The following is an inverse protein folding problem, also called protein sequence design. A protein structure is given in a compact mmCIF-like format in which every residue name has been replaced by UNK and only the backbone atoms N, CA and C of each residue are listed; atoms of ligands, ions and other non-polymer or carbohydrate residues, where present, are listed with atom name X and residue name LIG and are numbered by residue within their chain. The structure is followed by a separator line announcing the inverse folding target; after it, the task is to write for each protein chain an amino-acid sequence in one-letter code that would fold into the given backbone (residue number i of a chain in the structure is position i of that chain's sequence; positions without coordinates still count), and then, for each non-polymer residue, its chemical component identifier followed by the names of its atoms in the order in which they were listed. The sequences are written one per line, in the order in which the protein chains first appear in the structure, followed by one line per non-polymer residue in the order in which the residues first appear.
data_IF_121479352265
#
_entry.id   IF_121479352265
#
_cell.length_a   1.000
_cell.length_b   1.000
_cell.length_c   1.000
_cell.angle_alpha   90.00
_cell.angle_beta   90.00
_cell.angle_gamma   90.00
#
_symmetry.space_group_name_H-M   'P 1'
#
loop_
_entity.id
_entity.type
_entity.pdbx_description
1 polymer ?
#
# COMPACT_ATOMS: atom_id res chain seq x y z
N UNK A 1 -16.50 15.27 -21.24
CA UNK A 1 -15.81 15.92 -22.13
C UNK A 1 -15.52 15.10 -23.25
N UNK A 2 -14.94 14.96 -24.04
CA UNK A 2 -14.80 14.52 -25.60
C UNK A 2 -13.33 14.69 -25.51
N UNK A 3 -13.21 13.07 -25.01
CA UNK A 3 -11.34 12.72 -25.13
C UNK A 3 -11.20 11.83 -26.09
N UNK A 4 -10.18 12.01 -27.21
CA UNK A 4 -9.48 11.09 -27.96
C UNK A 4 -8.32 10.08 -27.39
N UNK A 5 -8.79 8.43 -27.26
CA UNK A 5 -7.38 7.73 -26.93
C UNK A 5 -7.50 6.95 -28.38
N UNK A 6 -5.85 6.75 -28.55
CA UNK A 6 -5.36 5.81 -29.40
C UNK A 6 -5.58 4.53 -28.87
N UNK A 7 -5.78 3.31 -29.63
CA UNK A 7 -5.88 1.75 -29.52
C UNK A 7 -5.24 1.53 -30.36
N UNK A 8 -4.35 -0.15 -30.20
CA UNK A 8 -4.14 -0.75 -30.83
C UNK A 8 -5.51 -1.40 -31.77
N UNK A 9 -4.59 -1.42 -32.78
CA UNK A 9 -5.85 -2.22 -33.88
C UNK A 9 -6.53 -3.39 -33.66
N UNK A 10 -5.54 -4.20 -33.37
CA UNK A 10 -6.16 -5.69 -32.35
C UNK A 10 -7.01 -5.60 -31.59
N UNK A 11 -7.13 -4.58 -30.55
CA UNK A 11 -7.65 -4.12 -29.18
C UNK A 11 -9.02 -3.49 -29.97
N UNK A 12 -8.69 -2.75 -30.79
CA UNK A 12 -9.90 -1.81 -31.48
C UNK A 12 -10.73 -3.00 -32.01
N UNK A 13 -10.24 -3.54 -32.50
CA UNK A 13 -11.18 -4.91 -33.34
C UNK A 13 -12.03 -5.55 -32.43
N UNK A 14 -11.17 -5.91 -31.26
CA UNK A 14 -12.28 -6.80 -29.90
C UNK A 14 -13.04 -5.74 -29.72
N UNK A 15 -12.99 -4.73 -29.24
CA UNK A 15 -13.97 -3.69 -28.39
C UNK A 15 -15.18 -3.46 -29.35
N UNK A 16 -15.04 -3.65 -30.69
CA UNK A 16 -16.11 -3.65 -31.74
C UNK A 16 -16.87 -4.74 -31.66
N UNK A 17 -15.88 -5.86 -31.98
CA UNK A 17 -16.78 -7.02 -31.93
C UNK A 17 -17.42 -6.84 -30.45
N UNK A 18 -17.28 -6.73 -29.61
CA UNK A 18 -17.88 -7.02 -28.42
C UNK A 18 -19.11 -6.21 -27.98
N UNK A 19 -18.85 -4.86 -28.34
CA UNK A 19 -19.76 -4.07 -28.43
C UNK A 19 -20.92 -4.63 -29.22
N UNK A 20 -21.03 -5.25 -30.42
CA UNK A 20 -22.10 -5.58 -31.34
C UNK A 20 -22.66 -6.83 -30.50
N UNK A 21 -21.29 -7.79 -30.13
CA UNK A 21 -22.18 -9.05 -29.53
C UNK A 21 -22.84 -8.64 -28.02
N UNK A 22 -22.48 -7.40 -27.31
CA UNK A 22 -23.64 -7.26 -25.74
C UNK A 22 -24.66 -5.84 -26.62
N UNK A 23 -24.90 -5.47 -27.75
CA UNK A 23 -25.99 -5.03 -28.50
C UNK A 23 -25.97 -3.13 -27.92
N UNK A 24 -24.54 -3.22 -27.67
CA UNK A 24 -24.16 -1.05 -27.43
C UNK A 24 -22.93 -0.68 -27.74
N UNK A 25 -23.11 0.63 -27.55
CA UNK A 25 -22.24 1.59 -28.61
C UNK A 25 -20.92 1.52 -27.94
N UNK A 26 -20.01 1.35 -28.87
CA UNK A 26 -18.69 1.15 -28.35
C UNK A 26 -18.20 2.50 -26.93
N UNK A 27 -18.67 3.46 -27.57
CA UNK A 27 -18.65 4.40 -26.26
C UNK A 27 -18.95 4.04 -24.65
N UNK A 28 -19.94 3.31 -25.02
CA UNK A 28 -20.94 2.95 -23.56
C UNK A 28 -19.68 1.73 -23.08
N UNK A 29 -19.47 0.79 -23.57
CA UNK A 29 -18.67 -0.33 -23.64
C UNK A 29 -17.32 0.28 -22.96
N UNK A 30 -16.51 0.92 -23.25
CA UNK A 30 -15.43 1.74 -23.03
C UNK A 30 -15.42 2.55 -22.09
N UNK A 31 -16.35 2.94 -21.59
CA UNK A 31 -16.58 4.09 -20.20
C UNK A 31 -16.85 3.07 -19.38
N UNK A 32 -17.96 1.92 -19.30
CA UNK A 32 -17.96 1.11 -18.65
C UNK A 32 -16.46 0.12 -18.07
N UNK A 33 -15.79 -0.07 -19.01
CA UNK A 33 -14.54 -0.87 -19.04
C UNK A 33 -13.42 0.18 -18.44
N UNK A 34 -13.58 1.64 -18.71
CA UNK A 34 -12.26 2.73 -17.70
C UNK A 34 -12.99 2.71 -16.54
N UNK A 35 -14.28 2.46 -16.28
CA UNK A 35 -15.07 2.94 -14.77
C UNK A 35 -14.39 1.80 -13.47
N UNK A 36 -14.57 0.18 -14.49
CA UNK A 36 -14.18 -1.00 -13.83
C UNK A 36 -13.03 -1.18 -13.55
N UNK A 37 -12.13 -0.31 -14.89
CA UNK A 37 -10.88 -0.60 -13.96
C UNK A 37 -10.42 0.33 -13.20
N UNK A 38 -10.75 1.52 -12.75
CA UNK A 38 -10.77 2.47 -11.87
C UNK A 38 -10.94 1.99 -10.87
N UNK A 39 -12.34 1.13 -10.22
CA UNK A 39 -12.76 0.54 -9.64
C UNK A 39 -12.16 -0.39 -8.82
N UNK A 40 -11.85 -1.46 -9.53
CA UNK A 40 -10.94 -2.48 -9.68
C UNK A 40 -9.86 -2.32 -8.62
N UNK A 41 -9.89 -2.27 -7.45
CA UNK A 41 -8.99 -2.39 -6.32
C UNK A 41 -8.01 -3.31 -6.68
N UNK A 42 -7.22 -2.94 -6.99
CA UNK A 42 -5.51 -3.85 -7.20
C UNK A 42 -6.08 -5.34 -6.57
N UNK A 43 -6.12 -6.17 -7.32
CA UNK A 43 -6.54 -8.00 -6.53
C UNK A 43 -5.29 -8.19 -5.94
N UNK A 44 -4.69 -7.72 -4.83
CA UNK A 44 -3.67 -8.21 -4.13
C UNK A 44 -4.02 -9.72 -3.79
N UNK A 45 -3.09 -10.55 -4.41
CA UNK A 45 -3.77 -12.24 -4.10
C UNK A 45 -3.02 -11.81 -2.36
N UNK A 46 -3.92 -12.37 -2.14
CA UNK A 46 -4.06 -12.42 -0.28
C UNK A 46 -2.41 -13.21 0.06
N UNK A 47 -2.32 -13.84 -0.33
CA UNK A 47 -0.76 -14.75 -0.21
C UNK A 47 -0.02 -13.92 -0.64
N UNK A 48 0.01 -12.96 -1.79
CA UNK A 48 1.28 -12.38 -1.49
C UNK A 48 0.93 -11.32 -0.43
N UNK A 49 -0.14 -10.58 -0.42
CA UNK A 49 -0.02 -9.49 0.81
C UNK A 49 0.32 -10.23 2.10
N UNK A 50 0.19 -11.62 2.35
CA UNK A 50 0.32 -12.05 3.89
C UNK A 50 1.80 -12.40 3.91
N UNK A 51 2.61 -12.68 2.66
CA UNK A 51 4.09 -12.98 2.93
C UNK A 51 4.84 -11.40 2.93
N UNK A 52 3.75 -10.69 2.70
CA UNK A 52 4.19 -8.97 2.59
C UNK A 52 4.23 -8.31 4.26
N UNK A 53 3.76 -9.05 4.69
CA UNK A 53 3.73 -8.88 6.19
C UNK A 53 4.99 -8.43 7.08
N UNK A 54 5.20 -7.65 8.16
CA UNK A 54 6.68 -7.19 8.53
C UNK A 54 6.27 -8.52 10.04
N UNK A 55 7.21 -9.43 10.66
CA UNK A 55 6.68 -10.57 11.29
C UNK A 55 6.25 -9.89 12.39
N UNK A 56 5.56 -10.51 12.90
CA UNK A 56 4.65 -10.46 14.43
C UNK A 56 5.30 -10.88 15.67
N UNK A 57 6.09 -10.25 16.16
CA UNK A 57 6.67 -10.76 17.30
C UNK A 57 5.80 -10.43 18.62
N UNK A 58 5.15 -11.59 18.99
CA UNK A 58 4.54 -11.19 20.08
C UNK A 58 4.98 -11.42 21.63
N UNK A 59 4.67 -10.07 21.84
CA UNK A 59 5.18 -9.79 23.59
C UNK A 59 5.38 -10.76 24.47
N UNK A 60 6.26 -11.37 25.18
CA UNK A 60 6.25 -12.13 25.93
C UNK A 60 5.96 -12.14 27.55
N UNK A 61 5.39 -10.92 27.74
CA UNK A 61 5.08 -10.22 28.93
C UNK A 61 4.57 -9.07 29.05
N UNK A 62 3.98 -8.27 30.44
CA UNK A 62 4.16 -7.18 30.43
C UNK A 62 5.30 -6.20 30.37
N UNK A 63 4.98 -5.52 29.26
CA UNK A 63 5.80 -3.73 28.99
C UNK A 63 6.47 -3.67 29.83
N UNK A 64 7.91 -3.85 30.34
CA UNK A 64 8.68 -2.90 30.71
C UNK A 64 8.59 -1.75 31.71
N UNK A 65 8.10 -0.66 30.24
CA UNK A 65 7.58 0.42 30.34
C UNK A 65 6.31 0.80 30.27
N UNK A 66 5.57 1.65 31.10
CA UNK A 66 3.78 2.00 30.63
C UNK A 66 3.98 2.85 29.47
N UNK A 67 4.25 2.03 28.66
CA UNK A 67 4.33 3.39 27.29
C UNK A 67 3.26 3.78 27.02
N UNK A 68 2.06 3.18 27.23
CA UNK A 68 0.86 3.37 27.16
C UNK A 68 -0.07 5.27 28.02
N UNK A 69 1.32 5.33 28.88
CA UNK A 69 0.64 6.42 29.94
C UNK A 69 1.89 7.72 29.76
N UNK A 70 2.83 7.34 29.12
CA UNK A 70 3.89 8.84 28.64
C UNK A 70 3.10 9.26 27.54
N UNK A 71 4.00 10.86 27.45
CA UNK A 71 3.73 11.43 26.78
C UNK A 71 5.04 11.66 25.46
N UNK A 72 4.71 12.33 24.61
CA UNK A 72 5.64 12.47 23.75
C UNK A 72 7.25 13.18 24.29
N UNK A 73 7.53 13.74 25.02
CA UNK A 73 8.60 14.51 25.94
C UNK A 73 9.20 13.10 26.46
N UNK A 74 8.48 12.44 27.29
CA UNK A 74 8.75 11.25 27.97
C UNK A 74 9.87 10.23 27.01
N UNK A 75 8.93 10.04 25.66
CA UNK A 75 9.48 9.02 24.82
C UNK A 75 10.95 9.87 24.24
N UNK A 76 10.93 11.38 24.25
CA UNK A 76 11.79 11.78 23.49
C UNK A 76 13.11 11.50 24.60
N UNK A 77 13.20 12.02 25.84
CA UNK A 77 13.82 11.78 27.07
C UNK A 77 14.72 10.26 27.15
N UNK A 78 13.62 9.34 26.91
CA UNK A 78 14.05 7.86 26.79
C UNK A 78 14.92 7.58 25.82
N UNK A 79 14.90 8.03 24.55
CA UNK A 79 15.51 8.04 23.30
C UNK A 79 16.98 8.74 23.30
N UNK A 80 16.79 10.33 24.22
CA UNK A 80 18.08 10.53 24.15
C UNK A 80 19.14 10.56 25.12
N UNK A 81 18.60 9.12 26.14
CA UNK A 81 19.15 8.93 27.63
C UNK A 81 20.20 7.38 26.38
N UNK A 82 19.29 6.34 25.68
CA UNK A 82 20.11 5.30 25.05
C UNK A 82 20.98 5.73 24.19
N UNK A 83 21.04 6.99 23.65
CA UNK A 83 21.69 7.36 22.62
C UNK A 83 23.15 8.04 23.31
N UNK A 84 22.95 8.77 24.37
CA UNK A 84 23.93 8.97 25.29
C UNK A 84 24.76 7.97 26.15
N UNK A 85 24.39 7.06 26.09
CA UNK A 85 24.87 5.82 27.24
C UNK A 85 25.50 5.18 25.43
N UNK A 86 25.13 5.38 24.54
CA UNK A 86 25.53 4.13 23.70
C UNK A 86 26.68 4.60 22.91
N UNK A 87 26.72 6.60 23.08
CA UNK A 87 27.71 7.44 22.67
C UNK A 87 29.16 7.36 23.89
N UNK A 88 29.25 6.77 25.15
CA UNK A 88 29.83 7.05 25.68
C UNK A 88 30.21 5.47 26.28
N UNK A 89 29.63 4.67 25.78
CA UNK A 89 30.41 3.00 25.79
C UNK A 89 31.01 2.79 24.47
N UNK A 90 31.29 3.74 23.31
CA UNK A 90 32.02 3.63 22.51
C UNK A 90 32.81 4.40 22.62
N UNK A 91 33.21 5.44 22.95
CA UNK A 91 34.48 6.86 23.48
C UNK A 91 35.25 5.83 24.58
N UNK A 92 34.36 5.74 25.70
CA UNK A 92 35.49 4.82 26.53
C UNK A 92 35.91 3.17 26.28
N UNK A 93 36.12 2.98 25.29
CA UNK A 93 37.02 1.93 24.27
C UNK A 93 38.28 2.12 23.79
N UNK A 94 38.86 3.65 24.19
CA UNK A 94 40.17 3.71 23.81
C UNK A 94 41.25 3.67 24.65
#
# INVERSE_FOLDING_TARGET
MRTSLDFPDALFKHLKTRAAQEGRTLRDLVIELVERGLTAREVVDPQKRFLARPPVIPSQGPMALPVSHMTNADLYALINEEDDERTIKLLGRG
#
